data_IF_526296731307
#
_entry.id   IF_526296731307
#
_cell.length_a   1.000
_cell.length_b   1.000
_cell.length_c   1.000
_cell.angle_alpha   90.00
_cell.angle_beta   90.00
_cell.angle_gamma   90.00
#
_symmetry.space_group_name_H-M   'P 1'
#
loop_
_entity.id
_entity.type
_entity.pdbx_description
1 polymer ?
#
# COMPACT_ATOMS: atom_id res chain seq x y z
N UNK A 1 26.62 -12.62 19.83
CA UNK A 1 27.30 -11.12 19.44
C UNK A 1 25.31 -10.74 18.97
N UNK A 2 24.89 -10.18 19.60
CA UNK A 2 23.42 -9.72 19.16
C UNK A 2 23.37 -8.20 18.62
N UNK A 3 23.32 -8.28 17.38
CA UNK A 3 23.14 -6.91 16.29
C UNK A 3 21.91 -6.41 16.97
N UNK A 4 22.19 -5.13 17.86
CA UNK A 4 21.10 -4.18 17.90
C UNK A 4 20.85 -3.35 16.74
N UNK A 5 19.73 -3.82 15.96
CA UNK A 5 18.77 -3.11 14.90
C UNK A 5 18.85 -1.39 15.33
N UNK A 6 19.82 -0.69 14.98
CA UNK A 6 19.73 0.59 15.04
C UNK A 6 18.48 1.13 14.83
N UNK A 7 17.01 1.95 15.57
CA UNK A 7 16.02 2.68 15.41
C UNK A 7 16.26 3.26 14.25
N UNK A 8 15.73 3.64 12.94
CA UNK A 8 15.27 4.42 11.80
C UNK A 8 15.62 5.52 12.95
N UNK A 9 16.71 6.67 11.59
CA UNK A 9 16.40 7.68 12.53
C UNK A 9 15.16 8.71 11.89
N UNK A 10 14.08 8.86 12.62
CA UNK A 10 12.96 9.57 12.67
C UNK A 10 13.29 10.63 11.15
N UNK A 11 12.58 10.30 10.16
CA UNK A 11 12.67 11.31 9.33
C UNK A 11 11.72 12.88 9.39
N UNK A 12 12.69 13.66 9.30
CA UNK A 12 12.10 15.06 9.45
C UNK A 12 11.47 15.54 8.06
N UNK A 13 10.22 16.32 8.66
CA UNK A 13 9.58 16.71 7.51
C UNK A 13 9.42 18.01 7.35
N UNK A 14 9.60 18.57 6.20
CA UNK A 14 9.74 20.55 6.13
C UNK A 14 8.99 20.66 4.97
N UNK A 15 7.90 21.58 4.98
CA UNK A 15 7.97 22.43 3.97
C UNK A 15 8.58 22.64 2.94
N UNK A 16 8.30 23.12 1.59
CA UNK A 16 8.66 23.94 0.93
C UNK A 16 9.90 25.63 1.54
N UNK A 17 8.98 25.99 2.09
CA UNK A 17 9.61 26.72 2.81
C UNK A 17 9.90 26.90 4.17
N UNK A 18 10.70 25.53 4.55
CA UNK A 18 11.85 25.05 5.24
C UNK A 18 11.18 24.88 7.13
N UNK A 19 9.68 25.01 6.78
CA UNK A 19 8.97 24.90 8.05
C UNK A 19 9.13 23.22 8.52
N UNK A 20 9.06 23.10 10.13
CA UNK A 20 8.99 21.67 10.05
C UNK A 20 7.68 21.24 10.40
N UNK A 21 7.10 20.14 10.08
CA UNK A 21 5.71 19.78 10.23
C UNK A 21 5.58 18.81 11.22
N UNK A 22 4.94 18.72 12.36
CA UNK A 22 5.08 18.22 13.00
C UNK A 22 4.31 16.84 12.74
N UNK A 23 4.59 15.11 13.43
CA UNK A 23 3.40 14.67 12.75
C UNK A 23 2.48 14.32 13.04
N UNK A 24 2.07 14.65 14.31
CA UNK A 24 0.22 15.25 14.65
C UNK A 24 0.25 16.84 15.22
N UNK A 25 -0.88 17.46 14.66
CA UNK A 25 -1.32 18.25 15.79
C UNK A 25 -2.80 18.41 16.26
N UNK A 26 -2.84 18.92 17.36
CA UNK A 26 -3.74 18.61 18.43
C UNK A 26 -4.23 20.06 18.88
N UNK A 27 -5.97 20.28 18.73
CA UNK A 27 -6.02 21.33 19.16
C UNK A 27 -5.86 21.99 20.50
N UNK A 28 -5.69 23.38 20.58
CA UNK A 28 -5.74 24.17 21.78
C UNK A 28 -6.46 24.02 22.95
N UNK A 29 -7.68 22.94 23.04
CA UNK A 29 -8.79 22.87 24.02
C UNK A 29 -7.89 22.85 25.40
N UNK A 30 -8.59 22.85 26.43
CA UNK A 30 -8.16 22.57 27.75
C UNK A 30 -8.51 21.32 27.99
N UNK A 31 -9.37 20.22 27.75
CA UNK A 31 -9.31 19.39 27.92
C UNK A 31 -9.53 18.27 26.85
N UNK A 32 -8.72 17.99 25.75
CA UNK A 32 -8.40 17.39 24.78
C UNK A 32 -8.73 15.72 24.93
N UNK A 33 -9.80 14.86 24.52
CA UNK A 33 -9.78 13.44 23.93
C UNK A 33 -8.45 13.32 23.84
N UNK A 34 -7.35 12.63 23.76
CA UNK A 34 -6.20 12.65 23.25
C UNK A 34 -6.62 11.59 22.18
N UNK A 35 -7.28 11.88 21.13
CA UNK A 35 -7.60 11.04 19.73
C UNK A 35 -6.34 10.57 18.96
N UNK A 36 -5.86 9.08 19.17
CA UNK A 36 -4.77 9.32 18.56
C UNK A 36 -4.41 8.66 17.40
N UNK A 37 -4.07 8.97 16.43
CA UNK A 37 -3.97 7.60 15.30
C UNK A 37 -3.37 6.06 15.48
N UNK A 38 -4.11 5.85 15.17
CA UNK A 38 -3.70 4.28 15.00
C UNK A 38 -4.44 3.70 16.19
N UNK A 39 -4.96 4.35 17.44
CA UNK A 39 -5.87 3.87 18.44
C UNK A 39 -7.22 4.30 18.76
N UNK A 40 -7.89 3.19 18.44
CA UNK A 40 -9.61 3.09 18.93
C UNK A 40 -10.07 4.57 19.66
N UNK A 41 -11.12 4.93 19.07
CA UNK A 41 -11.85 4.89 17.86
C UNK A 41 -11.57 5.29 16.74
N UNK A 42 -9.65 5.10 16.32
CA UNK A 42 -9.51 5.62 14.53
C UNK A 42 -9.77 6.82 14.17
N UNK A 43 -10.59 7.59 14.76
CA UNK A 43 -10.60 9.19 14.18
C UNK A 43 -9.66 9.89 13.51
N UNK A 44 -8.13 9.61 14.12
CA UNK A 44 -7.32 9.94 13.04
C UNK A 44 -6.63 9.02 12.32
N UNK A 45 -7.15 8.43 12.02
CA UNK A 45 -6.73 7.13 10.82
C UNK A 45 -6.18 5.77 11.73
N UNK A 46 -5.92 4.85 10.68
CA UNK A 46 -6.01 3.35 11.38
C UNK A 46 -4.46 3.16 11.68
N UNK A 47 -3.49 4.21 11.37
CA UNK A 47 -2.10 3.67 11.87
C UNK A 47 -1.51 4.84 12.16
N UNK A 48 -0.12 4.43 13.24
CA UNK A 48 0.35 5.76 14.28
C UNK A 48 1.09 7.17 13.26
N UNK A 49 1.28 6.67 12.09
CA UNK A 49 2.34 7.09 11.46
C UNK A 49 2.00 7.66 9.76
N UNK A 50 0.62 6.90 9.74
CA UNK A 50 -0.14 7.08 8.58
C UNK A 50 0.60 7.11 7.09
N UNK A 51 0.33 7.92 5.86
CA UNK A 51 1.66 7.99 5.08
C UNK A 51 2.58 8.56 5.39
N UNK A 52 2.91 9.16 6.63
CA UNK A 52 4.73 9.54 6.95
C UNK A 52 5.48 7.84 7.09
N UNK A 53 5.03 7.33 7.55
CA UNK A 53 5.20 5.83 8.07
C UNK A 53 5.49 4.92 6.39
N UNK A 54 4.48 4.98 5.39
CA UNK A 54 4.43 4.05 4.54
C UNK A 54 3.41 4.96 3.54
N UNK A 55 3.78 5.48 2.40
CA UNK A 55 3.12 5.98 1.51
C UNK A 55 1.85 4.84 1.16
N UNK A 56 1.37 5.52 0.51
CA UNK A 56 -0.06 3.98 -0.51
C UNK A 56 0.36 3.96 -1.31
N UNK A 57 0.02 2.12 -1.61
CA UNK A 57 -0.02 1.15 -2.28
C UNK A 57 -0.01 2.08 -3.94
N UNK A 58 1.02 2.00 -5.01
CA UNK A 58 0.66 1.93 -6.00
C UNK A 58 0.86 1.06 -6.65
N UNK A 59 -0.54 0.51 -8.11
CA UNK A 59 -1.12 -0.56 -8.26
C UNK A 59 -1.26 -0.21 -9.98
N UNK A 60 -1.01 -0.95 -10.64
CA UNK A 60 -1.22 -1.09 -11.82
C UNK A 60 -2.45 -2.52 -12.11
N UNK A 61 -3.21 -2.59 -12.79
CA UNK A 61 -4.16 -3.63 -13.13
C UNK A 61 -3.34 -4.26 -14.45
N UNK A 62 -2.99 -5.61 -14.14
CA UNK A 62 -1.90 -6.14 -15.71
C UNK A 62 -2.67 -7.52 -15.43
N UNK A 63 -2.17 -8.35 -16.39
CA UNK A 63 -2.62 -9.83 -17.19
C UNK A 63 -2.97 -10.19 -18.17
N UNK A 64 -2.46 -8.94 -19.21
CA UNK A 64 -2.77 -9.46 -20.54
C UNK A 64 -1.36 -10.56 -21.07
N UNK A 65 -1.82 -11.07 -21.89
CA UNK A 65 -1.13 -12.54 -22.55
C UNK A 65 -1.10 -13.42 -21.31
N UNK A 66 0.10 -14.22 -21.32
CA UNK A 66 0.47 -15.44 -20.82
C UNK A 66 1.27 -14.89 -19.19
N UNK A 67 1.61 -16.37 -18.23
CA UNK A 67 2.14 -15.85 -17.28
C UNK A 67 3.53 -15.33 -17.52
N UNK A 68 4.59 -15.55 -18.54
CA UNK A 68 6.05 -15.50 -18.48
C UNK A 68 5.63 -13.66 -19.04
N UNK A 69 4.84 -13.45 -19.84
CA UNK A 69 4.88 -11.86 -20.02
C UNK A 69 4.02 -11.10 -19.01
N UNK A 70 3.39 -11.31 -18.01
CA UNK A 70 2.91 -10.74 -16.99
C UNK A 70 4.17 -10.88 -15.72
N UNK A 71 4.59 -11.78 -15.98
CA UNK A 71 5.51 -11.79 -15.04
C UNK A 71 6.97 -10.34 -15.11
N UNK A 72 7.33 -10.42 -16.44
CA UNK A 72 8.27 -9.11 -17.08
C UNK A 72 7.40 -8.02 -16.82
N UNK A 73 5.78 -8.14 -17.08
CA UNK A 73 5.59 -6.61 -16.15
C UNK A 73 5.35 -6.35 -15.14
N UNK A 74 5.20 -7.18 -14.62
CA UNK A 74 5.18 -6.93 -12.82
C UNK A 74 6.42 -6.40 -12.35
N UNK A 75 8.14 -6.83 -13.04
CA UNK A 75 9.11 -7.00 -12.62
C UNK A 75 9.09 -5.62 -12.82
N UNK A 76 8.86 -5.14 -14.50
CA UNK A 76 9.34 -4.00 -14.77
C UNK A 76 8.85 -2.43 -13.90
N UNK A 77 7.08 -3.03 -13.55
CA UNK A 77 6.29 -1.74 -12.43
C UNK A 77 6.92 -1.73 -11.45
N UNK A 78 7.45 -2.92 -10.62
CA UNK A 78 7.81 -3.00 -9.50
C UNK A 78 9.95 -2.00 -9.31
N UNK A 79 10.51 -2.51 -10.22
CA UNK A 79 11.10 -1.74 -10.83
C UNK A 79 11.31 -0.05 -11.00
N UNK A 80 10.21 0.28 -11.77
CA UNK A 80 9.53 1.58 -11.58
C UNK A 80 9.22 2.25 -10.24
N UNK A 81 8.88 1.79 -9.14
CA UNK A 81 8.55 2.24 -8.16
C UNK A 81 6.87 1.90 -7.57
N UNK A 82 6.73 0.66 -8.42
CA UNK A 82 5.26 0.32 -7.67
C UNK A 82 5.34 -0.31 -6.42
N UNK A 83 4.37 -0.41 -6.09
CA UNK A 83 4.78 -0.80 -4.82
C UNK A 83 3.83 -1.72 -4.29
N UNK A 84 3.19 -2.65 -5.04
CA UNK A 84 1.94 -3.38 -5.18
C UNK A 84 1.78 -3.68 -6.88
N UNK A 85 1.34 -5.50 -6.62
CA UNK A 85 0.59 -5.59 -8.15
C UNK A 85 -0.88 -5.78 -7.84
N UNK A 86 -1.33 -6.21 -9.04
CA UNK A 86 -3.09 -6.25 -9.32
C UNK A 86 -3.05 -7.34 -10.26
N UNK A 87 -3.53 -8.41 -10.31
CA UNK A 87 -3.96 -8.84 -11.61
C UNK A 87 -5.26 -9.69 -11.80
N UNK A 88 -5.23 -9.36 -13.37
CA UNK A 88 -6.44 -9.55 -14.50
C UNK A 88 -6.12 -11.47 -14.64
N UNK A 89 -7.14 -12.02 -14.32
CA UNK A 89 -7.51 -13.14 -14.36
C UNK A 89 -7.78 -12.82 -15.54
N UNK A 90 -8.00 -14.22 -16.48
CA UNK A 90 -9.30 -14.85 -17.55
C UNK A 90 -10.65 -14.82 -16.91
N UNK A 91 -11.67 -14.14 -17.85
CA UNK A 91 -13.02 -14.68 -17.14
C UNK A 91 -13.54 -15.35 -16.76
N UNK A 92 -13.32 -16.47 -17.13
CA UNK A 92 -13.90 -18.27 -16.43
C UNK A 92 -13.46 -17.64 -14.83
N UNK A 93 -12.11 -17.34 -14.90
CA UNK A 93 -11.19 -17.45 -13.43
C UNK A 93 -12.32 -16.62 -12.31
N UNK A 94 -12.82 -15.06 -13.25
CA UNK A 94 -13.29 -14.53 -12.47
C UNK A 94 -14.48 -14.81 -12.14
N UNK A 95 -15.65 -15.50 -12.54
CA UNK A 95 -16.86 -15.44 -12.56
C UNK A 95 -16.98 -17.22 -11.49
N UNK A 96 -15.62 -17.66 -11.60
CA UNK A 96 -15.82 -19.21 -10.68
C UNK A 96 -16.08 -20.42 -11.63
N UNK A 97 -15.33 -20.55 -12.78
CA UNK A 97 -15.30 -21.69 -13.11
C UNK A 97 -14.11 -22.16 -13.56
N UNK A 98 -13.93 -23.24 -13.92
CA UNK A 98 -12.59 -24.23 -13.27
C UNK A 98 -12.09 -24.72 -14.88
N UNK A 99 -10.93 -24.36 -15.68
CA UNK A 99 -10.50 -24.92 -16.59
C UNK A 99 -11.38 -25.94 -17.31
N UNK A 100 -11.07 -26.55 -16.94
CA UNK A 100 -12.33 -28.03 -17.38
C UNK A 100 -13.62 -27.83 -17.12
N UNK A 101 -14.43 -26.43 -17.43
CA UNK A 101 -15.78 -26.95 -17.15
C UNK A 101 -15.62 -26.25 -19.17
N UNK A 102 -17.25 -26.67 -19.60
CA UNK A 102 -17.35 -26.46 -20.52
C UNK A 102 -17.80 -24.58 -20.83
N UNK A 103 -18.07 -24.22 -19.95
CA UNK A 103 -17.92 -22.43 -19.78
C UNK A 103 -16.77 -21.76 -20.10
N UNK A 104 -15.62 -22.68 -19.86
CA UNK A 104 -14.26 -21.57 -19.74
C UNK A 104 -13.32 -22.65 -21.23
N UNK A 105 -14.21 -23.37 -22.23
CA UNK A 105 -13.53 -23.64 -23.29
C UNK A 105 -13.16 -22.39 -24.65
N UNK A 106 -11.92 -22.43 -25.13
CA UNK A 106 -11.68 -20.95 -25.82
C UNK A 106 -11.55 -20.01 -25.12
N UNK A 107 -11.51 -19.87 -23.76
CA UNK A 107 -11.01 -18.68 -23.08
C UNK A 107 -10.11 -18.41 -21.97
N UNK A 108 -9.34 -19.91 -21.93
CA UNK A 108 -8.24 -19.96 -20.85
C UNK A 108 -7.21 -20.69 -21.98
#
# INVERSE_FOLDING_TARGET
MIMTKEKPKSKQFVTDSNISVKPVYYGSTKKPKKEEPGKYPFTRGIHPGMYRDRLWTMRQYSGFGDAVQTNKRYRFMLENGQTGLSMAFDLPTQIGYDPDSPQAEGEI
#
